data_IF_221566356551
#
_entry.id   IF_221566356551
#
_cell.length_a   1.000
_cell.length_b   1.000
_cell.length_c   1.000
_cell.angle_alpha   90.00
_cell.angle_beta   90.00
_cell.angle_gamma   90.00
#
_symmetry.space_group_name_H-M   'P 1'
#
loop_
_entity.id
_entity.type
_entity.pdbx_description
1 polymer ?
#
# COMPACT_ATOMS: atom_id res chain seq x y z
N UNK A 1 -33.24 4.50 -33.17
CA UNK A 1 -34.13 5.02 -32.18
C UNK A 1 -33.90 4.33 -30.74
N UNK A 2 -33.56 5.29 -29.73
CA UNK A 2 -32.66 4.48 -28.89
C UNK A 2 -32.89 3.77 -27.77
N UNK A 3 -31.77 3.37 -26.82
CA UNK A 3 -31.22 2.35 -25.80
C UNK A 3 -30.78 3.36 -25.11
N UNK A 4 -31.31 3.86 -24.02
CA UNK A 4 -30.45 4.40 -22.80
C UNK A 4 -29.86 3.41 -22.02
N UNK A 5 -28.71 3.11 -21.87
CA UNK A 5 -28.00 2.34 -21.14
C UNK A 5 -26.51 3.43 -20.58
N UNK A 6 -26.99 3.73 -19.03
CA UNK A 6 -26.57 5.08 -18.23
C UNK A 6 -25.17 4.76 -18.26
N UNK A 7 -24.32 6.17 -18.70
CA UNK A 7 -23.33 6.33 -18.56
C UNK A 7 -22.88 6.41 -16.94
N UNK A 8 -22.48 5.30 -16.54
CA UNK A 8 -22.40 6.23 -15.41
C UNK A 8 -20.55 6.09 -15.00
N UNK A 9 -20.47 7.29 -14.93
CA UNK A 9 -19.42 7.92 -14.68
C UNK A 9 -18.37 7.13 -13.43
N UNK A 10 -17.20 6.46 -14.46
CA UNK A 10 -16.27 5.34 -13.63
C UNK A 10 -16.30 5.87 -11.88
N UNK A 11 -16.96 5.92 -11.17
CA UNK A 11 -16.81 5.85 -9.19
C UNK A 11 -15.11 6.03 -9.39
N UNK A 12 -14.62 7.21 -9.21
CA UNK A 12 -13.11 6.86 -8.86
C UNK A 12 -13.06 6.04 -7.80
N UNK A 13 -12.25 4.95 -7.79
CA UNK A 13 -12.27 3.64 -6.78
C UNK A 13 -11.88 4.08 -5.67
N UNK A 14 -12.72 4.32 -5.00
CA UNK A 14 -12.26 4.93 -3.21
C UNK A 14 -11.40 4.34 -2.78
N UNK A 15 -10.08 5.32 -2.44
CA UNK A 15 -8.80 4.92 -2.19
C UNK A 15 -9.09 3.79 -0.64
N UNK A 16 -8.87 2.53 -1.31
CA UNK A 16 -9.65 1.33 -0.22
C UNK A 16 -8.76 1.92 0.93
N UNK A 17 -9.26 2.62 2.09
CA UNK A 17 -8.17 2.89 3.41
C UNK A 17 -7.96 1.78 3.82
N UNK A 18 -6.58 1.07 3.37
CA UNK A 18 -5.74 -0.19 3.82
C UNK A 18 -6.35 0.47 5.21
N UNK A 19 -6.75 -0.87 6.39
CA UNK A 19 -6.77 -0.15 7.19
C UNK A 19 -4.86 0.00 7.87
N UNK A 20 -4.79 1.07 8.80
CA UNK A 20 -3.55 1.30 9.15
C UNK A 20 -2.89 0.44 10.41
N UNK A 21 -2.56 -0.51 9.73
CA UNK A 21 -2.00 -1.85 10.68
C UNK A 21 -1.85 -1.43 12.25
N UNK A 22 -2.16 -1.69 13.33
CA UNK A 22 -1.51 -1.70 14.65
C UNK A 22 -0.59 -2.06 14.43
N UNK A 23 0.90 -1.53 14.55
CA UNK A 23 2.19 -1.73 14.53
C UNK A 23 2.59 -2.64 15.60
N UNK A 24 1.70 -2.55 16.33
CA UNK A 24 2.05 -3.39 17.57
C UNK A 24 1.60 -5.13 16.96
N UNK A 25 0.97 -5.18 15.98
CA UNK A 25 0.61 -7.01 16.03
C UNK A 25 1.74 -7.42 14.97
N UNK A 26 3.00 -6.73 14.50
CA UNK A 26 3.71 -6.96 13.74
C UNK A 26 4.60 -8.56 14.50
N UNK A 27 4.52 -9.19 13.98
CA UNK A 27 6.31 -10.49 13.94
C UNK A 27 7.40 -9.67 14.09
N UNK A 28 8.22 -10.10 14.84
CA UNK A 28 9.58 -9.64 14.62
C UNK A 28 10.02 -9.48 13.04
N UNK A 29 9.78 -11.00 12.03
CA UNK A 29 10.60 -11.12 10.72
C UNK A 29 9.33 -9.60 10.20
N UNK A 30 8.35 -9.82 10.06
CA UNK A 30 7.65 -8.01 9.34
C UNK A 30 8.28 -7.19 9.29
N UNK A 31 8.34 -6.93 10.90
CA UNK A 31 9.04 -5.32 11.04
C UNK A 31 10.55 -5.48 10.66
N UNK A 32 11.09 -6.55 10.69
CA UNK A 32 12.62 -6.51 10.23
C UNK A 32 13.01 -6.30 8.49
N UNK A 33 11.99 -7.33 7.73
CA UNK A 33 11.70 -6.86 6.16
C UNK A 33 11.17 -5.06 6.07
N UNK A 34 9.96 -4.40 6.86
CA UNK A 34 9.73 -3.29 7.07
C UNK A 34 10.94 -2.51 6.56
N UNK A 35 11.85 -2.51 8.02
CA UNK A 35 13.39 -1.94 7.86
C UNK A 35 14.05 -1.86 6.88
N UNK A 36 13.88 -3.07 6.29
CA UNK A 36 14.91 -3.35 4.91
C UNK A 36 14.30 -2.18 3.75
N UNK A 37 13.06 -2.56 3.57
CA UNK A 37 12.29 -1.85 2.42
C UNK A 37 12.48 -0.06 3.16
N UNK A 38 12.29 0.73 4.00
CA UNK A 38 12.79 1.59 5.07
C UNK A 38 13.90 2.11 4.50
N UNK A 39 14.81 1.56 4.47
CA UNK A 39 16.62 1.97 4.43
C UNK A 39 16.67 1.45 3.23
N UNK A 40 16.36 0.51 2.09
CA UNK A 40 16.74 0.50 0.47
C UNK A 40 15.89 1.84 -0.43
N UNK A 41 14.97 2.15 0.08
CA UNK A 41 14.49 3.72 -0.20
C UNK A 41 15.00 5.03 0.09
N UNK A 42 15.27 4.44 1.48
CA UNK A 42 16.45 5.94 2.26
C UNK A 42 15.31 6.85 2.59
N UNK A 43 14.06 6.00 3.09
CA UNK A 43 12.57 6.56 3.48
C UNK A 43 13.39 7.46 5.20
N UNK A 44 14.28 6.78 5.68
CA UNK A 44 14.25 6.88 7.26
C UNK A 44 15.44 8.11 6.63
N UNK A 45 16.67 8.55 5.56
CA UNK A 45 16.85 9.43 5.66
C UNK A 45 16.27 11.00 4.97
N UNK A 46 15.00 10.52 4.67
CA UNK A 46 13.79 11.95 4.20
C UNK A 46 13.38 13.03 4.98
N UNK A 47 13.85 12.67 6.76
CA UNK A 47 13.48 13.41 7.64
C UNK A 47 11.74 13.16 7.78
N UNK A 48 10.98 11.91 7.21
CA UNK A 48 9.51 11.15 7.04
C UNK A 48 9.93 10.69 8.76
N UNK A 49 8.68 10.93 9.83
CA UNK A 49 8.44 10.02 10.69
C UNK A 49 8.43 8.69 10.77
N UNK A 50 9.04 8.05 12.11
CA UNK A 50 8.84 6.48 11.73
C UNK A 50 7.46 5.90 11.49
N UNK A 51 6.36 6.44 12.25
CA UNK A 51 4.78 6.09 11.84
C UNK A 51 4.73 6.38 9.91
N UNK A 52 5.04 7.48 9.49
CA UNK A 52 5.04 7.78 7.95
C UNK A 52 6.05 6.73 7.11
N UNK A 53 7.03 6.61 7.87
CA UNK A 53 7.62 5.26 6.84
C UNK A 53 7.22 3.93 6.77
N UNK A 54 6.90 3.72 8.44
CA UNK A 54 6.33 1.88 8.34
C UNK A 54 4.81 2.20 7.70
N UNK A 55 3.65 3.33 7.20
CA UNK A 55 2.57 3.08 6.29
C UNK A 55 3.65 3.05 4.91
N UNK A 56 4.71 3.65 4.47
CA UNK A 56 5.04 3.86 3.10
C UNK A 56 5.31 2.62 2.57
N UNK A 57 6.61 1.86 3.48
CA UNK A 57 6.82 0.24 3.74
C UNK A 57 5.82 -0.82 3.22
N UNK A 58 4.53 -0.53 4.33
CA UNK A 58 3.26 -1.14 4.03
C UNK A 58 2.50 -1.17 2.80
N UNK A 59 2.42 -0.30 2.28
CA UNK A 59 1.69 0.14 1.19
C UNK A 59 2.61 -0.33 0.00
N UNK A 60 3.77 -0.28 0.00
CA UNK A 60 4.64 -0.82 -1.14
C UNK A 60 4.69 -2.00 -1.02
N UNK A 61 4.45 -2.94 -0.03
CA UNK A 61 4.11 -4.65 0.36
C UNK A 61 3.30 -4.91 -0.20
N UNK A 62 2.04 -4.27 -0.45
CA UNK A 62 0.61 -4.54 -0.61
C UNK A 62 0.57 -4.47 -1.80
N UNK A 63 0.97 -3.47 -2.38
CA UNK A 63 1.31 -3.06 -4.20
C UNK A 63 1.66 -4.50 -4.75
N UNK A 64 2.66 -4.83 -3.91
CA UNK A 64 3.85 -5.90 -4.62
C UNK A 64 2.68 -7.15 -4.72
N UNK A 65 2.19 -7.12 -3.37
CA UNK A 65 1.19 -8.57 -3.19
C UNK A 65 -0.17 -8.52 -4.37
N UNK A 66 -0.47 -7.49 -4.81
CA UNK A 66 -1.41 -7.05 -5.68
C UNK A 66 -0.70 -7.55 -7.12
N UNK A 67 0.33 -6.84 -7.31
CA UNK A 67 0.96 -7.25 -8.86
C UNK A 67 1.13 -9.01 -8.80
N UNK A 68 1.67 -9.87 -7.95
CA UNK A 68 1.72 -11.23 -8.12
C UNK A 68 0.36 -11.95 -8.07
N UNK A 69 -0.43 -11.66 -7.20
CA UNK A 69 -1.81 -11.81 -7.28
C UNK A 69 -2.31 -11.89 -8.65
N UNK A 70 -2.31 -10.62 -9.34
CA UNK A 70 -2.65 -10.52 -10.70
C UNK A 70 -1.68 -11.12 -12.00
N UNK A 71 -0.43 -11.72 -11.31
CA UNK A 71 0.78 -12.37 -12.27
C UNK A 71 1.43 -11.43 -12.96
N UNK A 72 1.49 -9.74 -12.27
CA UNK A 72 2.16 -8.95 -13.37
C UNK A 72 3.81 -8.80 -12.74
N UNK A 73 4.31 -9.43 -12.32
CA UNK A 73 5.52 -9.55 -11.24
C UNK A 73 6.16 -10.85 -11.82
#
# INVERSE_FOLDING_TARGET
>A
MCCFGDDEPSRPATPVRTPTPNISSYTPEEKAHQDNIIRNYGWDKRGFPEKQQRRMAQTFCNEIKKAKDRGEW
#
